data_IF_213047739628
#
_entry.id   IF_213047739628
#
_cell.length_a   1.000
_cell.length_b   1.000
_cell.length_c   1.000
_cell.angle_alpha   90.00
_cell.angle_beta   90.00
_cell.angle_gamma   90.00
#
_symmetry.space_group_name_H-M   'P 1'
#
loop_
_entity.id
_entity.type
_entity.pdbx_description
1 polymer ?
#
# COMPACT_ATOMS: atom_id res chain seq x y z
N UNK A 1 -0.40 7.60 -16.42
CA UNK A 1 -0.85 6.79 -17.00
C UNK A 1 -1.85 5.67 -15.95
N UNK A 2 -2.94 6.18 -15.68
CA UNK A 2 -3.77 5.15 -14.38
C UNK A 2 -3.89 3.86 -15.23
N UNK A 3 -4.30 3.25 -16.17
CA UNK A 3 -4.20 1.91 -16.69
C UNK A 3 -2.81 1.31 -16.11
N UNK A 4 -1.83 1.85 -16.48
CA UNK A 4 -0.10 1.20 -16.04
C UNK A 4 -0.12 0.52 -14.98
N UNK A 5 -0.16 1.34 -14.28
CA UNK A 5 -0.42 1.67 -12.66
C UNK A 5 -1.77 0.62 -11.94
N UNK A 6 -2.72 0.31 -12.41
CA UNK A 6 -3.73 -0.65 -11.88
C UNK A 6 -3.11 -1.98 -12.48
N UNK A 7 -2.66 -2.17 -13.75
CA UNK A 7 -1.92 -3.18 -14.40
C UNK A 7 -0.80 -4.19 -13.33
N UNK A 8 0.35 -2.85 -13.03
CA UNK A 8 1.67 -3.37 -12.53
C UNK A 8 0.79 -3.60 -11.13
N UNK A 9 -0.11 -2.84 -10.14
CA UNK A 9 -0.51 -2.87 -8.92
C UNK A 9 -1.13 -4.50 -8.53
N UNK A 10 -1.82 -4.64 -9.89
CA UNK A 10 -2.46 -6.03 -10.04
C UNK A 10 -1.88 -7.28 -10.09
N UNK A 11 -0.93 -7.41 -10.70
CA UNK A 11 0.20 -8.23 -10.29
C UNK A 11 0.51 -8.44 -9.14
N UNK A 12 0.91 -7.54 -8.03
CA UNK A 12 1.18 -8.01 -6.60
C UNK A 12 0.78 -8.92 -6.19
N UNK A 13 -1.22 -8.85 -6.22
CA UNK A 13 -1.87 -9.82 -5.01
C UNK A 13 -1.48 -11.36 -6.47
N UNK A 14 -1.43 -11.35 -7.98
CA UNK A 14 -1.23 -12.81 -8.25
C UNK A 14 0.10 -12.81 -7.78
N UNK A 15 0.89 -12.22 -7.73
CA UNK A 15 2.96 -13.01 -7.20
C UNK A 15 2.55 -13.51 -5.71
N UNK A 16 1.69 -12.61 -4.73
CA UNK A 16 1.32 -13.49 -3.23
C UNK A 16 0.72 -14.09 -3.26
N UNK A 17 -0.09 -14.65 -4.02
CA UNK A 17 -1.48 -15.71 -4.35
C UNK A 17 -0.17 -16.92 -4.80
N UNK A 18 0.81 -16.93 -5.91
CA UNK A 18 1.56 -17.74 -6.19
C UNK A 18 2.84 -17.96 -5.46
N UNK A 19 3.16 -17.06 -3.98
CA UNK A 19 4.26 -17.04 -3.71
C UNK A 19 4.10 -17.39 -2.35
N UNK A 20 2.97 -17.46 -2.09
CA UNK A 20 2.62 -17.65 -0.60
C UNK A 20 2.41 -19.19 0.27
N UNK A 21 2.19 -20.08 -1.13
CA UNK A 21 2.55 -21.33 -0.57
C UNK A 21 3.86 -21.82 -0.51
N UNK A 22 4.89 -21.23 -0.61
CA UNK A 22 6.40 -21.45 -0.61
C UNK A 22 6.76 -20.61 0.61
N UNK A 23 6.76 -19.89 0.76
CA UNK A 23 7.55 -18.63 1.71
C UNK A 23 6.34 -18.34 2.75
N UNK A 24 6.38 -18.33 4.29
CA UNK A 24 6.16 -17.43 4.92
C UNK A 24 5.75 -15.54 4.68
N UNK A 25 4.71 -14.93 4.48
CA UNK A 25 4.36 -14.37 4.34
C UNK A 25 5.52 -12.68 4.23
N UNK A 26 5.69 -13.05 5.76
CA UNK A 26 6.84 -11.57 5.67
C UNK A 26 8.42 -12.25 5.26
N UNK A 27 8.73 -12.94 4.95
CA UNK A 27 9.73 -13.92 4.53
C UNK A 27 9.70 -13.43 2.86
N UNK A 28 8.91 -13.80 2.36
CA UNK A 28 8.02 -13.49 0.92
C UNK A 28 8.36 -12.03 0.61
N UNK A 29 7.77 -11.22 1.45
CA UNK A 29 7.71 -9.55 1.65
C UNK A 29 9.03 -9.27 1.65
N UNK A 30 9.88 -9.55 2.12
CA UNK A 30 11.52 -9.06 2.79
C UNK A 30 12.56 -9.39 1.50
N UNK A 31 12.27 -10.70 0.87
CA UNK A 31 12.83 -11.19 -0.34
C UNK A 31 11.89 -10.03 -1.46
N UNK A 32 10.72 -10.17 -1.48
CA UNK A 32 10.67 -9.15 -2.95
C UNK A 32 11.45 -7.58 -2.71
N UNK A 33 11.45 -7.00 -1.53
CA UNK A 33 12.06 -6.16 -1.31
C UNK A 33 13.54 -5.90 -1.36
N UNK A 34 14.24 -6.74 -1.19
CA UNK A 34 15.54 -6.85 -1.34
C UNK A 34 15.93 -6.96 -2.77
N UNK A 35 15.04 -7.70 -3.58
CA UNK A 35 15.17 -7.82 -5.17
C UNK A 35 15.19 -6.69 -5.83
N UNK A 36 13.76 -5.81 -5.10
CA UNK A 36 13.64 -4.33 -6.03
C UNK A 36 14.49 -3.18 -5.27
N UNK A 37 15.18 -3.34 -3.91
CA UNK A 37 16.41 -2.89 -3.56
C UNK A 37 17.55 -3.19 -4.77
N UNK A 38 17.89 -4.41 -4.73
CA UNK A 38 18.81 -4.11 -5.65
C UNK A 38 18.81 -3.77 -7.10
N UNK A 39 17.59 -3.83 -7.88
CA UNK A 39 16.95 -3.40 -9.32
C UNK A 39 16.98 -2.35 -9.05
N UNK A 40 16.18 -1.23 -7.93
CA UNK A 40 16.92 0.48 -7.71
C UNK A 40 18.27 0.36 -7.81
N UNK A 41 19.19 -0.18 -6.57
CA UNK A 41 20.50 0.19 -6.78
C UNK A 41 20.84 0.44 -8.13
N UNK A 42 21.07 -0.51 -8.68
CA UNK A 42 21.25 -0.84 -9.87
C UNK A 42 21.15 0.10 -10.96
N UNK A 43 19.85 0.84 -11.13
CA UNK A 43 19.18 1.67 -11.92
C UNK A 43 19.62 2.86 -11.68
N UNK A 44 20.06 3.12 -9.94
CA UNK A 44 20.31 4.67 -9.41
C UNK A 44 21.68 4.92 -10.00
N UNK A 45 22.64 3.32 -9.87
CA UNK A 45 23.89 4.11 -9.98
C UNK A 45 23.97 3.91 -11.91
N UNK A 46 23.84 3.37 -12.74
CA UNK A 46 23.43 3.72 -13.85
C UNK A 46 23.07 4.66 -14.30
N UNK A 47 21.62 4.92 -14.07
CA UNK A 47 21.47 6.49 -14.03
C UNK A 47 22.11 7.87 -13.38
N UNK A 48 23.15 7.75 -12.65
CA UNK A 48 23.60 8.61 -11.61
C UNK A 48 22.50 9.72 -10.71
N UNK A 49 21.71 8.73 -10.26
CA UNK A 49 20.46 9.46 -10.36
C UNK A 49 21.06 10.75 -8.84
N UNK A 50 20.32 11.93 -9.03
CA UNK A 50 20.55 12.74 -7.70
C UNK A 50 20.08 12.40 -6.84
N UNK A 51 21.17 12.32 -5.46
CA UNK A 51 20.72 12.06 -4.16
C UNK A 51 19.91 12.53 -3.46
N UNK A 52 18.93 12.99 -2.41
CA UNK A 52 17.96 13.66 -1.53
C UNK A 52 19.50 14.49 -1.21
N UNK A 53 19.68 15.61 -0.98
CA UNK A 53 20.51 16.35 -0.02
C UNK A 53 20.08 16.76 1.30
N UNK A 54 19.08 17.07 1.74
CA UNK A 54 18.67 17.46 2.56
C UNK A 54 18.61 16.17 3.45
N UNK A 55 18.98 16.00 4.98
CA UNK A 55 18.61 15.02 5.73
C UNK A 55 17.26 14.46 6.37
N UNK A 56 16.86 15.62 6.70
CA UNK A 56 15.37 16.22 7.01
C UNK A 56 14.34 15.02 6.00
N UNK A 57 14.51 15.54 4.76
CA UNK A 57 14.47 14.72 3.37
C UNK A 57 14.17 13.18 3.40
N UNK A 58 15.49 12.42 3.92
CA UNK A 58 15.59 11.19 3.80
C UNK A 58 14.98 10.64 5.20
N UNK A 59 14.97 11.36 6.29
CA UNK A 59 13.99 11.09 7.13
C UNK A 59 12.79 10.72 7.22
N UNK A 60 11.89 11.70 6.14
CA UNK A 60 10.54 11.38 5.89
C UNK A 60 10.65 10.82 5.30
N UNK A 61 11.16 10.44 4.36
CA UNK A 61 11.24 9.30 3.52
C UNK A 61 11.07 7.64 3.37
N UNK A 62 12.07 7.60 4.94
CA UNK A 62 12.28 6.50 5.42
C UNK A 62 10.52 6.12 6.51
N UNK A 63 10.18 7.34 6.77
CA UNK A 63 9.10 7.43 7.64
C UNK A 63 7.70 7.15 6.59
N UNK A 64 7.62 7.58 5.74
CA UNK A 64 7.05 7.10 4.09
C UNK A 64 7.14 6.13 3.69
N UNK A 65 8.22 5.36 3.94
CA UNK A 65 8.38 4.03 3.17
C UNK A 65 8.21 2.99 4.26
N UNK A 66 8.58 3.25 5.67
CA UNK A 66 7.96 2.38 7.05
C UNK A 66 6.34 2.23 6.90
N UNK A 67 5.60 3.55 6.95
CA UNK A 67 4.44 3.48 6.50
C UNK A 67 3.83 2.47 4.86
N UNK A 68 4.39 2.97 4.35
CA UNK A 68 2.93 2.56 2.72
C UNK A 68 4.00 1.01 2.56
N UNK A 69 5.09 0.54 3.14
CA UNK A 69 5.43 -0.54 2.15
C UNK A 69 5.52 -1.67 3.62
N UNK A 70 6.33 -1.46 5.33
CA UNK A 70 6.56 -2.19 5.55
C UNK A 70 4.72 -2.36 6.46
N UNK A 71 3.85 -1.41 6.95
CA UNK A 71 2.98 -1.42 7.91
C UNK A 71 1.77 -1.59 7.19
N UNK A 72 1.78 -0.52 5.69
CA UNK A 72 0.44 -1.22 4.95
C UNK A 72 0.82 -3.38 4.63
N UNK A 73 1.77 -3.37 4.16
CA UNK A 73 2.07 -4.83 3.42
C UNK A 73 1.97 -5.84 4.53
N UNK A 74 2.76 -5.31 5.74
CA UNK A 74 2.79 -6.24 6.97
C UNK A 74 1.57 -6.22 7.77
N UNK A 75 0.25 -5.57 7.47
CA UNK A 75 -0.63 -5.49 8.17
C UNK A 75 -2.04 -6.31 7.34
N UNK A 76 -1.93 -6.13 6.28
CA UNK A 76 -2.30 -6.87 4.96
C UNK A 76 -1.92 -8.06 5.05
N UNK A 77 -0.63 -9.14 5.08
CA UNK A 77 -0.41 -10.35 5.37
C UNK A 77 -0.45 -10.22 6.65
N UNK A 78 -0.58 -9.66 8.10
CA UNK A 78 -0.74 -10.44 9.01
C UNK A 78 -1.96 -10.12 9.51
N UNK A 79 -3.36 -9.54 8.90
CA UNK A 79 -4.46 -9.75 8.69
C UNK A 79 -4.82 -11.49 8.00
N UNK A 80 -4.59 -11.34 6.89
CA UNK A 80 -4.29 -12.81 6.31
C UNK A 80 -3.80 -14.02 6.91
N UNK A 81 -2.71 -13.88 7.80
CA UNK A 81 -2.16 -15.08 8.70
C UNK A 81 -2.97 -14.83 10.07
N UNK A 82 -3.69 -14.19 10.23
CA UNK A 82 -4.94 -14.64 11.27
C UNK A 82 -6.52 -14.76 10.51
N UNK A 83 -6.38 -15.55 9.44
CA UNK A 83 -7.22 -16.15 8.54
C UNK A 83 -8.45 -14.84 7.67
N UNK A 84 -8.08 -13.35 7.84
CA UNK A 84 -9.06 -12.68 7.16
C UNK A 84 -8.95 -12.94 5.80
N UNK A 85 -10.00 -13.82 5.17
CA UNK A 85 -10.00 -13.58 3.81
C UNK A 85 -9.27 -12.41 3.04
N UNK A 86 -8.48 -13.09 2.03
CA UNK A 86 -7.36 -11.47 1.27
C UNK A 86 -9.04 -10.64 0.41
N UNK A 87 -9.88 -11.17 0.32
CA UNK A 87 -10.72 -10.35 -0.90
C UNK A 87 -11.76 -9.24 0.21
N UNK A 88 -11.67 -10.08 1.78
CA UNK A 88 -12.27 -9.05 2.75
C UNK A 88 -10.93 -7.99 2.62
N UNK A 89 -9.84 -8.01 3.56
CA UNK A 89 -8.54 -7.37 3.10
C UNK A 89 -8.50 -6.53 2.11
N UNK A 90 -8.74 -6.99 0.85
CA UNK A 90 -8.62 -6.11 -0.29
C UNK A 90 -9.75 -5.41 -0.47
N UNK A 91 -10.91 -5.41 -0.02
CA UNK A 91 -11.78 -4.78 0.47
C UNK A 91 -12.05 -3.35 1.42
N UNK A 92 -11.18 -3.69 2.27
CA UNK A 92 -10.67 -2.63 3.27
C UNK A 92 -9.72 -1.68 2.62
N UNK A 93 -8.84 -2.17 2.27
CA UNK A 93 -7.89 -2.06 1.39
C UNK A 93 -8.47 -0.33 0.50
N UNK A 94 -9.68 -1.12 -0.40
CA UNK A 94 -10.08 -0.37 -1.30
C UNK A 94 -10.64 0.43 -0.98
N UNK A 95 -11.06 1.02 0.49
CA UNK A 95 -11.67 1.74 1.08
C UNK A 95 -10.77 3.17 1.29
N UNK A 96 -9.26 2.58 1.23
CA UNK A 96 -7.97 3.88 1.32
C UNK A 96 -8.47 5.35 0.51
N UNK A 97 -8.66 5.18 -0.85
CA UNK A 97 -9.55 6.28 -1.68
C UNK A 97 -10.79 7.48 -0.85
N UNK A 98 -11.74 6.36 -0.16
CA UNK A 98 -12.49 7.13 0.17
C UNK A 98 -11.85 7.81 1.56
N UNK A 99 -11.22 7.04 2.05
CA UNK A 99 -10.79 7.97 3.83
C UNK A 99 -9.71 9.03 2.99
N UNK A 100 -8.89 8.33 1.96
CA UNK A 100 -7.83 9.54 1.69
C UNK A 100 -8.88 11.41 1.14
N UNK A 101 -9.93 10.51 0.55
CA UNK A 101 -11.19 12.15 -0.09
C UNK A 101 -11.61 12.50 1.16
N UNK A 102 -11.73 12.01 2.48
CA UNK A 102 -12.10 12.38 3.85
C UNK A 102 -10.92 13.34 4.28
N UNK A 103 -10.03 12.94 4.45
CA UNK A 103 -9.03 13.34 5.41
C UNK A 103 -7.96 14.56 4.18
N UNK A 104 -7.87 14.65 3.18
CA UNK A 104 -7.36 15.64 2.71
C UNK A 104 -7.43 16.97 2.88
N UNK A 105 -8.87 17.22 2.41
CA UNK A 105 -9.19 18.46 3.34
C UNK A 105 -9.11 19.17 4.01
N UNK A 106 -9.02 18.25 5.16
CA UNK A 106 -8.47 19.47 6.42
C UNK A 106 -6.90 18.98 6.58
N UNK A 107 -6.27 18.17 6.04
CA UNK A 107 -4.80 17.86 6.46
C UNK A 107 -3.89 18.61 4.75
N UNK A 108 -4.63 19.07 3.95
CA UNK A 108 -3.83 19.41 2.51
C UNK A 108 -4.62 21.01 2.11
N UNK A 109 -5.82 20.90 2.86
CA UNK A 109 -6.25 22.06 2.21
C UNK A 109 -7.55 21.92 0.66
N UNK A 110 -6.94 20.22 0.01
CA UNK A 110 -7.89 19.99 -1.20
C UNK A 110 -9.29 19.74 -1.20
N UNK A 111 -10.31 20.50 -1.77
CA UNK A 111 -11.85 19.80 -1.73
C UNK A 111 -11.76 18.32 -3.05
N UNK A 112 -12.38 17.43 -2.57
CA UNK A 112 -12.76 16.60 -3.41
C UNK A 112 -14.33 16.58 -4.13
N UNK A 113 -14.19 16.66 -5.52
CA UNK A 113 -15.84 17.54 -6.05
C UNK A 113 -16.87 16.46 -5.94
N UNK A 114 -17.84 16.97 -6.38
CA UNK A 114 -19.06 16.22 -6.27
C UNK A 114 -19.05 15.02 -7.21
N UNK A 115 -18.50 15.34 -8.46
CA UNK A 115 -17.91 14.13 -9.93
C UNK A 115 -17.24 13.37 -9.20
N UNK A 116 -16.11 13.57 -8.23
CA UNK A 116 -15.39 12.33 -7.84
C UNK A 116 -15.59 11.15 -6.84
N UNK A 117 -17.00 12.13 -6.20
CA UNK A 117 -17.51 10.88 -4.70
C UNK A 117 -18.20 10.01 -5.93
N UNK A 118 -19.04 11.01 -6.84
CA UNK A 118 -19.59 9.89 -7.71
C UNK A 118 -18.69 8.81 -8.22
N UNK A 119 -17.60 8.78 -8.70
CA UNK A 119 -17.23 8.11 -9.72
C UNK A 119 -16.59 6.91 -8.37
N UNK A 120 -15.73 7.14 -7.13
CA UNK A 120 -15.64 6.45 -5.76
C UNK A 120 -16.77 5.99 -5.00
N UNK A 121 -17.97 5.86 -5.13
CA UNK A 121 -19.14 5.53 -4.72
C UNK A 121 -19.13 3.90 -6.25
N UNK A 122 -18.85 4.45 -7.23
CA UNK A 122 -19.40 3.80 -8.30
C UNK A 122 -18.71 2.74 -8.17
N UNK A 123 -17.16 2.77 -7.91
CA UNK A 123 -16.15 1.83 -7.55
C UNK A 123 -15.99 1.10 -6.92
N UNK A 124 -16.45 1.57 -5.89
CA UNK A 124 -16.83 0.95 -4.35
C UNK A 124 -17.81 -0.20 -4.46
N UNK A 125 -19.34 0.25 -5.29
CA UNK A 125 -20.14 -0.55 -5.96
C UNK A 125 -19.11 -2.24 -6.49
N UNK A 126 -18.80 -1.54 -7.32
CA UNK A 126 -17.94 -2.25 -8.50
C UNK A 126 -17.43 -3.39 -7.77
N UNK A 127 -16.32 -2.93 -6.69
CA UNK A 127 -15.31 -3.86 -5.90
C UNK A 127 -16.02 -4.83 -4.91
N UNK A 128 -17.47 -4.15 -4.49
CA UNK A 128 -18.58 -4.86 -3.60
C UNK A 128 -19.00 -5.83 -4.78
N UNK A 129 -19.79 -5.78 -5.57
CA UNK A 129 -20.04 -6.60 -6.58
C UNK A 129 -19.02 -7.66 -6.99
N UNK A 130 -17.73 -7.47 -7.32
CA UNK A 130 -16.57 -8.69 -7.33
C UNK A 130 -16.77 -9.58 -6.15
N UNK A 131 -16.78 -8.63 -5.01
CA UNK A 131 -16.44 -9.48 -3.60
C UNK A 131 -17.65 -10.21 -3.31
N UNK A 132 -18.90 -9.80 -3.82
CA UNK A 132 -19.97 -10.53 -3.12
C UNK A 132 -19.65 -12.07 -3.07
N UNK A 133 -19.84 -12.19 -5.10
CA UNK A 133 -19.48 -14.10 -5.14
C UNK A 133 -18.49 -14.67 -4.37
N UNK A 134 -17.43 -14.11 -3.82
CA UNK A 134 -16.12 -14.60 -3.19
C UNK A 134 -16.52 -14.79 -1.42
N UNK A 135 -17.49 -14.17 -0.87
CA UNK A 135 -18.21 -13.49 0.42
C UNK A 135 -19.25 -14.93 0.74
N UNK A 136 -20.19 -15.03 -0.44
CA UNK A 136 -21.32 -16.22 -0.22
C UNK A 136 -21.03 -17.25 0.70
N UNK A 137 -19.59 -17.57 0.51
CA UNK A 137 -19.26 -18.97 1.79
C UNK A 137 -18.40 -18.59 2.89
N UNK A 138 -18.17 -17.39 3.18
CA UNK A 138 -17.36 -17.06 4.11
C UNK A 138 -17.80 -16.81 5.46
N UNK A 139 -18.04 -17.82 6.35
CA UNK A 139 -18.06 -17.53 7.68
C UNK A 139 -17.12 -16.86 8.70
N UNK A 140 -18.07 -16.14 8.80
CA UNK A 140 -17.58 -14.74 9.86
C UNK A 140 -17.45 -15.13 11.30
N UNK A 141 -17.13 -16.23 11.41
CA UNK A 141 -17.01 -16.55 12.47
C UNK A 141 -15.89 -17.47 13.33
N UNK A 142 -14.74 -17.01 12.50
CA UNK A 142 -13.48 -17.49 12.51
C UNK A 142 -12.23 -16.79 12.62
N UNK A 143 -12.62 -15.39 12.29
CA UNK A 143 -11.51 -14.50 12.00
C UNK A 143 -11.54 -13.55 13.48
N UNK A 144 -10.64 -13.43 14.40
CA UNK A 144 -10.70 -12.60 15.17
C UNK A 144 -10.89 -11.07 14.93
N UNK A 145 -11.16 -10.03 15.88
CA UNK A 145 -11.21 -8.74 16.07
C UNK A 145 -9.44 -8.59 15.71
N UNK A 146 -8.95 -9.35 15.95
CA UNK A 146 -7.38 -9.04 16.05
C UNK A 146 -6.83 -8.77 14.40
N UNK A 147 -7.42 -9.71 13.39
CA UNK A 147 -7.40 -9.83 12.33
C UNK A 147 -7.96 -8.38 11.45
N UNK A 148 -8.19 -8.34 11.96
CA UNK A 148 -9.67 -7.32 10.99
C UNK A 148 -8.79 -5.68 11.84
N UNK A 149 -8.02 -5.79 12.94
CA UNK A 149 -7.58 -4.83 13.69
C UNK A 149 -6.06 -4.47 12.99
N UNK A 150 -5.51 -5.37 12.23
CA UNK A 150 -4.33 -5.58 11.25
C UNK A 150 -4.70 -4.95 10.21
N UNK A 151 -5.89 -5.39 9.66
CA UNK A 151 -6.33 -4.79 8.38
C UNK A 151 -6.71 -3.14 8.33
N UNK A 152 -7.54 -2.92 9.65
CA UNK A 152 -7.86 -1.40 10.04
C UNK A 152 -6.12 -0.60 9.67
N UNK A 153 -5.49 -1.37 10.10
CA UNK A 153 -3.97 -0.59 10.96
C UNK A 153 -3.33 -0.50 9.77
N UNK A 154 -3.76 -1.54 8.70
CA UNK A 154 -2.90 -1.37 6.76
C UNK A 154 -3.24 -0.01 6.23
N UNK A 155 -4.85 -0.24 6.39
CA UNK A 155 -5.92 1.00 5.92
C UNK A 155 -5.10 2.27 6.55
N UNK A 156 -4.95 2.32 7.40
CA UNK A 156 -4.29 3.52 8.19
C UNK A 156 -3.09 4.03 7.83
N UNK A 157 -1.92 3.48 7.86
CA UNK A 157 -1.15 3.22 7.34
C UNK A 157 -0.55 3.75 6.26
N UNK A 158 -1.64 2.83 5.41
CA UNK A 158 -1.37 3.83 4.07
C UNK A 158 -1.91 4.42 3.31
N UNK A 159 -2.85 5.12 4.12
CA UNK A 159 -3.40 6.38 3.90
C UNK A 159 -2.64 7.20 4.48
N UNK A 160 -2.33 7.43 5.69
CA UNK A 160 -1.35 8.29 6.40
C UNK A 160 -0.28 8.48 5.95
N UNK A 161 0.59 7.52 5.12
CA UNK A 161 1.85 7.55 4.56
C UNK A 161 1.85 8.11 3.08
N UNK A 162 0.90 7.77 2.51
CA UNK A 162 0.63 8.56 0.88
C UNK A 162 0.07 9.87 1.34
N UNK A 163 -0.72 10.21 2.17
CA UNK A 163 -0.71 11.81 2.58
C UNK A 163 0.53 12.17 2.96
N UNK A 164 1.36 12.02 3.72
CA UNK A 164 2.27 12.07 4.31
C UNK A 164 3.81 12.28 3.18
N UNK A 165 4.01 11.30 2.64
CA UNK A 165 4.87 11.35 0.84
C UNK A 165 4.13 12.56 0.07
N UNK A 166 2.92 12.80 0.32
CA UNK A 166 2.48 14.04 -0.52
C UNK A 166 2.95 15.36 0.21
N UNK A 167 2.99 15.26 1.02
CA UNK A 167 2.90 16.52 2.04
C UNK A 167 4.69 16.77 2.40
N UNK A 168 5.65 15.79 2.74
CA UNK A 168 6.94 16.30 2.82
C UNK A 168 7.84 15.97 1.88
N UNK A 169 7.30 14.89 0.63
CA UNK A 169 8.47 14.75 0.11
C UNK A 169 8.05 14.97 -1.14
N UNK A 170 8.03 16.12 -1.68
CA UNK A 170 7.99 16.42 -2.72
C UNK A 170 9.28 17.16 -2.82
N UNK A 171 9.35 17.22 -4.61
CA UNK A 171 10.60 17.67 -4.99
C UNK A 171 11.92 16.84 -4.89
N UNK A 172 11.90 15.81 -5.00
CA UNK A 172 12.79 14.50 -4.64
C UNK A 172 13.04 13.50 -6.38
N UNK A 173 14.55 13.50 -6.88
CA UNK A 173 14.14 11.84 -7.12
C UNK A 173 13.58 10.69 -7.16
N UNK A 174 12.76 10.43 -7.93
CA UNK A 174 11.82 9.17 -7.69
C UNK A 174 12.63 7.77 -7.52
N UNK A 175 13.88 7.43 -8.43
CA UNK A 175 14.52 6.89 -8.12
C UNK A 175 15.52 6.37 -6.68
N UNK A 176 16.14 7.44 -6.00
CA UNK A 176 17.01 7.38 -4.58
C UNK A 176 15.72 7.38 -3.50
N UNK A 177 14.90 8.34 -4.26
CA UNK A 177 13.61 8.51 -3.02
C UNK A 177 12.88 6.90 -2.88
N UNK A 178 12.41 6.31 -3.87
CA UNK A 178 11.91 4.87 -3.71
C UNK A 178 13.07 3.82 -3.34
N UNK A 179 14.16 4.09 -3.46
CA UNK A 179 15.35 3.60 -2.82
C UNK A 179 15.06 3.38 -1.33
N UNK A 180 14.91 4.68 -1.00
CA UNK A 180 15.41 5.12 0.83
C UNK A 180 13.99 4.37 1.19
N UNK A 181 12.89 4.51 0.51
CA UNK A 181 11.52 4.06 1.12
C UNK A 181 11.52 2.60 1.28
N UNK A 182 11.78 1.50 0.11
CA UNK A 182 12.25 0.30 0.23
C UNK A 182 13.29 0.10 1.12
N UNK A 183 14.34 0.77 1.04
CA UNK A 183 15.42 0.35 2.11
C UNK A 183 14.68 0.49 3.82
N UNK A 184 13.96 1.64 3.68
CA UNK A 184 13.65 1.79 5.30
C UNK A 184 12.34 1.16 6.06
N UNK A 185 11.96 0.34 4.76
CA UNK A 185 10.90 -0.91 4.67
C UNK A 185 10.98 -2.35 5.08
N UNK A 186 12.46 -2.36 4.94
CA UNK A 186 13.17 -3.78 4.53
C UNK A 186 13.63 -3.89 6.25
N UNK A 187 13.19 -3.27 7.37
CA UNK A 187 13.39 -3.62 8.86
C UNK A 187 12.28 -4.26 9.73
#
# INVERSE_FOLDING_TARGET
>A
MPGVFVLLWSTGFIGAKFGLPYAEPFTFLALRFVVVIAVLAVAVLATKATWPRDPRLIGHLAVSGILVHALYLGGVFGAIRHGVPAGLVALVAGLQPLLTAAVVGPLLGERVGTKQWFGLGLGLIGVAMVLSTRLTGIRFDGFGWDGMGFAVAALLAITGGTLYQKRFCTGMDLRTGTLVQYVAALV
#
